data_IF_628904097410
#
_entry.id   IF_628904097410
#
_cell.length_a   1.000
_cell.length_b   1.000
_cell.length_c   1.000
_cell.angle_alpha   90.00
_cell.angle_beta   90.00
_cell.angle_gamma   90.00
#
_symmetry.space_group_name_H-M   'P 1'
#
loop_
_entity.id
_entity.type
_entity.pdbx_description
1 polymer ?
#
# COMPACT_ATOMS: atom_id res chain seq x y z
N UNK A 1 -4.65 -1.83 -0.21
CA UNK A 1 -4.81 -3.46 0.45
C UNK A 1 -3.17 -3.71 1.92
N UNK A 2 -2.26 -2.81 1.66
CA UNK A 2 -1.58 -2.77 2.69
C UNK A 2 -2.21 -1.92 3.80
N UNK A 3 -2.08 -2.38 5.53
CA UNK A 3 -2.73 -1.21 6.53
C UNK A 3 -1.34 -0.04 6.63
N UNK A 4 -2.48 0.93 7.71
CA UNK A 4 -1.09 2.29 8.08
C UNK A 4 -0.21 1.27 8.83
N UNK A 5 0.91 1.83 8.82
CA UNK A 5 2.31 1.74 9.55
C UNK A 5 2.24 2.05 10.62
N UNK A 6 1.69 2.97 11.05
CA UNK A 6 2.07 3.29 12.97
C UNK A 6 0.33 4.15 13.19
N UNK A 7 -0.14 3.33 14.43
CA UNK A 7 -2.01 3.71 14.56
C UNK A 7 -1.60 4.50 16.27
N UNK A 8 -2.51 5.67 16.48
CA UNK A 8 -2.58 5.94 17.66
C UNK A 8 -3.76 6.82 17.80
N UNK A 9 -4.38 6.63 18.86
CA UNK A 9 -5.55 7.77 19.23
C UNK A 9 -5.46 9.14 19.28
N UNK A 10 -6.31 10.18 18.49
CA UNK A 10 -6.22 11.22 18.94
C UNK A 10 -4.97 12.04 20.13
N UNK A 11 -4.46 12.82 20.02
CA UNK A 11 -4.01 12.97 21.55
C UNK A 11 -5.00 13.66 22.30
N UNK A 12 -5.70 14.25 21.85
CA UNK A 12 -7.31 15.31 22.68
C UNK A 12 -7.94 14.41 22.55
N UNK A 13 -8.44 12.80 22.59
CA UNK A 13 -9.19 12.22 22.62
C UNK A 13 -9.94 12.44 23.78
N UNK A 14 -10.93 12.82 24.58
CA UNK A 14 -11.49 11.88 26.12
C UNK A 14 -11.35 10.13 26.42
N UNK A 15 -11.31 10.00 27.17
CA UNK A 15 -10.52 8.45 27.94
C UNK A 15 -12.65 8.13 28.04
N UNK A 16 -13.88 8.96 28.29
CA UNK A 16 -14.86 8.35 27.41
C UNK A 16 -14.82 8.17 25.68
N UNK A 17 -14.75 9.15 25.08
CA UNK A 17 -14.44 9.02 23.61
C UNK A 17 -13.80 7.43 23.61
N UNK A 18 -12.76 6.96 23.88
CA UNK A 18 -11.71 6.40 23.64
C UNK A 18 -12.27 5.04 23.92
N UNK A 19 -12.96 4.98 25.46
CA UNK A 19 -13.90 3.68 25.59
C UNK A 19 -14.85 3.17 24.99
N UNK A 20 -15.40 4.52 24.19
CA UNK A 20 -16.62 3.97 23.19
C UNK A 20 -15.89 3.89 22.13
N UNK A 21 -15.07 4.12 21.53
CA UNK A 21 -14.15 3.59 20.39
C UNK A 21 -13.99 2.37 20.28
N UNK A 22 -13.62 1.87 21.69
CA UNK A 22 -12.94 0.61 21.69
C UNK A 22 -13.57 -0.52 22.01
N UNK A 23 -15.15 -0.10 22.48
CA UNK A 23 -16.72 -0.76 22.73
C UNK A 23 -16.55 -1.46 21.05
N UNK A 24 -16.77 0.03 20.28
CA UNK A 24 -17.41 0.22 18.27
C UNK A 24 -16.36 -1.06 17.79
N UNK A 25 -15.33 -1.18 18.25
CA UNK A 25 -14.30 -1.41 17.48
C UNK A 25 -14.16 -3.31 17.85
N UNK A 26 -14.45 -3.20 19.45
CA UNK A 26 -14.03 -5.13 19.86
C UNK A 26 -15.62 -5.85 19.54
N UNK A 27 -16.62 -4.79 19.11
CA UNK A 27 -17.65 -5.40 18.28
C UNK A 27 -17.35 -6.20 17.12
N UNK A 28 -16.60 -5.39 16.28
CA UNK A 28 -15.93 -5.67 15.27
C UNK A 28 -15.13 -6.61 14.95
N UNK A 29 -13.89 -6.54 16.03
CA UNK A 29 -12.65 -7.61 16.13
C UNK A 29 -12.93 -8.33 17.81
N UNK A 30 -13.70 -8.64 18.10
CA UNK A 30 -13.94 -9.14 20.02
C UNK A 30 -12.52 -10.19 20.05
N UNK A 31 -11.30 -10.69 19.45
CA UNK A 31 -10.18 -11.67 19.70
C UNK A 31 -9.03 -10.56 19.59
N UNK A 32 -9.14 -9.52 19.06
CA UNK A 32 -7.76 -8.74 18.96
C UNK A 32 -7.55 -7.33 19.80
N UNK A 33 -7.89 -7.84 21.26
CA UNK A 33 -8.00 -6.06 22.28
C UNK A 33 -6.34 -6.29 22.38
N UNK A 34 -5.17 -6.71 21.92
CA UNK A 34 -3.72 -5.97 22.33
C UNK A 34 -2.62 -6.09 20.59
N UNK A 35 -3.38 -6.01 19.47
CA UNK A 35 -2.60 -5.78 18.44
C UNK A 35 -2.38 -4.32 17.72
N UNK A 36 -1.37 -3.95 17.79
CA UNK A 36 -0.83 -2.56 16.86
C UNK A 36 -1.45 -2.88 15.24
N UNK A 37 -1.85 -3.77 15.03
CA UNK A 37 -1.97 -4.07 13.59
C UNK A 37 -3.40 -4.19 13.61
N UNK A 38 -4.29 -3.49 12.64
CA UNK A 38 -5.47 -3.58 11.90
C UNK A 38 -5.23 -5.26 10.95
N UNK A 39 -6.39 -6.44 11.28
CA UNK A 39 -6.11 -7.09 10.54
C UNK A 39 -6.79 -7.27 9.45
N UNK A 40 -6.09 -7.67 8.02
CA UNK A 40 -6.28 -8.08 7.08
C UNK A 40 -7.95 -8.97 7.32
N UNK A 41 -8.75 -7.97 6.86
CA UNK A 41 -10.25 -8.72 7.14
C UNK A 41 -10.51 -10.21 6.95
N UNK A 42 -10.39 -11.02 7.81
CA UNK A 42 -10.54 -11.71 8.40
C UNK A 42 -12.20 -11.63 8.69
N UNK A 43 -13.01 -12.60 8.04
CA UNK A 43 -14.59 -12.46 8.22
C UNK A 43 -14.77 -13.41 9.41
N UNK A 44 -14.64 -12.55 10.74
CA UNK A 44 -14.65 -13.42 12.00
C UNK A 44 -16.34 -13.39 12.51
N UNK A 45 -17.23 -13.59 11.25
CA UNK A 45 -18.29 -14.66 11.27
C UNK A 45 -19.41 -14.23 12.31
N UNK A 46 -19.11 -12.84 13.20
CA UNK A 46 -20.16 -12.22 14.37
C UNK A 46 -20.65 -10.97 13.90
N UNK A 47 -20.38 -10.40 12.72
CA UNK A 47 -21.76 -9.37 12.98
C UNK A 47 -21.51 -9.14 11.08
N UNK A 48 -23.04 -9.05 10.53
CA UNK A 48 -23.43 -8.80 9.28
C UNK A 48 -22.32 -7.47 8.88
N UNK A 49 -22.22 -7.78 6.77
CA UNK A 49 -21.45 -6.14 6.53
C UNK A 49 -21.94 -5.20 6.59
N UNK A 50 -23.36 -5.39 6.75
CA UNK A 50 -24.11 -3.98 7.15
C UNK A 50 -23.85 -3.42 8.76
N UNK A 51 -23.77 -4.04 9.87
CA UNK A 51 -23.16 -3.81 10.98
C UNK A 51 -22.04 -3.08 11.19
N UNK A 52 -21.04 -4.02 10.52
CA UNK A 52 -19.27 -3.77 10.14
C UNK A 52 -19.53 -2.48 9.48
N UNK A 53 -19.98 -2.32 8.46
CA UNK A 53 -19.62 -0.89 7.95
C UNK A 53 -20.32 0.16 8.78
N UNK A 54 -21.46 0.11 9.95
CA UNK A 54 -21.92 0.94 10.48
C UNK A 54 -20.84 1.47 11.86
N UNK A 55 -20.35 0.01 12.76
CA UNK A 55 -19.64 0.32 13.54
C UNK A 55 -18.81 0.90 13.50
N UNK A 56 -18.11 0.49 12.24
CA UNK A 56 -16.36 1.43 11.61
C UNK A 56 -16.92 2.72 11.52
N UNK A 57 -17.63 3.20 10.90
CA UNK A 57 -18.22 4.99 10.56
C UNK A 57 -18.62 5.07 11.82
N UNK A 58 -19.29 4.52 12.69
CA UNK A 58 -19.07 5.47 14.47
C UNK A 58 -17.92 5.19 14.73
N UNK A 59 -17.01 4.30 14.72
CA UNK A 59 -15.31 4.58 15.35
C UNK A 59 -14.62 5.55 14.32
N UNK A 60 -14.93 5.78 13.10
CA UNK A 60 -14.27 6.52 12.38
C UNK A 60 -14.78 8.35 12.50
N UNK A 61 -15.59 8.26 13.15
CA UNK A 61 -16.43 9.58 13.65
C UNK A 61 -16.21 9.91 15.38
N UNK A 62 -16.29 9.10 15.96
CA UNK A 62 -15.30 9.25 17.49
C UNK A 62 -13.79 9.44 17.41
N UNK A 63 -13.12 8.92 16.56
CA UNK A 63 -11.49 8.99 16.54
C UNK A 63 -11.38 9.18 14.88
N UNK A 64 -11.48 10.75 14.14
CA UNK A 64 -11.53 10.81 13.08
C UNK A 64 -9.82 10.88 12.42
N UNK A 65 -8.92 10.68 12.94
CA UNK A 65 -7.59 10.34 13.06
C UNK A 65 -6.91 8.77 13.11
N UNK A 66 -7.98 8.00 13.11
CA UNK A 66 -7.46 6.91 13.98
C UNK A 66 -7.52 6.03 12.38
N UNK A 67 -6.38 6.15 12.19
CA UNK A 67 -5.71 5.42 10.14
C UNK A 67 -6.54 4.10 10.52
N UNK A 68 -6.07 3.19 11.64
CA UNK A 68 -6.87 1.44 11.23
C UNK A 68 -8.47 1.76 11.28
N UNK A 69 -9.15 2.37 11.65
CA UNK A 69 -10.75 2.56 11.52
C UNK A 69 -10.83 3.02 10.41
N UNK A 70 -10.60 4.13 10.07
CA UNK A 70 -10.35 4.27 8.43
C UNK A 70 -10.00 3.49 7.43
N UNK A 71 -8.81 2.64 7.87
CA UNK A 71 -8.62 1.30 6.73
C UNK A 71 -9.73 0.20 7.17
N UNK A 72 -10.05 -0.10 8.08
CA UNK A 72 -10.74 -1.40 7.99
C UNK A 72 -12.53 -1.06 7.99
N UNK A 73 -12.81 0.44 7.80
CA UNK A 73 -13.94 0.37 7.02
C UNK A 73 -13.59 0.60 5.57
N UNK A 74 -13.03 1.08 4.58
CA UNK A 74 -12.80 0.85 3.60
C UNK A 74 -12.42 -0.53 2.98
N UNK A 75 -11.62 -1.34 4.11
CA UNK A 75 -12.36 -2.93 3.63
C UNK A 75 -13.57 -3.29 3.86
N UNK A 76 -14.32 -3.22 4.14
CA UNK A 76 -15.36 -3.24 4.79
C UNK A 76 -16.53 -2.67 3.30
N UNK A 77 -16.56 -1.45 3.27
CA UNK A 77 -16.67 -1.05 2.32
C UNK A 77 -16.84 -1.55 0.99
N UNK A 78 -15.38 -1.93 0.83
CA UNK A 78 -15.07 -2.49 -0.53
C UNK A 78 -15.58 -4.06 -1.22
N UNK A 79 -15.41 -4.44 0.30
CA UNK A 79 -16.19 -5.91 -0.09
C UNK A 79 -18.14 -5.74 -0.26
N UNK A 80 -18.46 -4.79 0.04
CA UNK A 80 -19.93 -4.63 -0.41
C UNK A 80 -20.10 -3.53 -1.79
N UNK A 81 -19.11 -4.02 -2.16
CA UNK A 81 -19.41 -3.03 -3.85
C UNK A 81 -19.17 -1.66 -3.54
N UNK A 82 -19.13 -1.15 -2.65
CA UNK A 82 -19.41 0.37 -2.06
C UNK A 82 -17.88 1.43 -2.71
N UNK A 83 -17.34 1.11 -3.84
CA UNK A 83 -16.17 1.46 -4.06
C UNK A 83 -15.45 3.15 -3.55
N UNK A 84 -16.79 3.84 -4.09
CA UNK A 84 -16.29 5.55 -4.34
C UNK A 84 -16.09 5.52 -2.55
N UNK A 85 -16.82 5.43 -1.97
CA UNK A 85 -16.64 5.24 -0.19
C UNK A 85 -15.36 4.69 0.33
N UNK A 86 -15.35 3.64 -0.24
CA UNK A 86 -13.87 2.93 0.12
C UNK A 86 -12.63 3.53 -0.23
N UNK A 87 -12.96 4.31 -1.22
CA UNK A 87 -11.81 5.27 -2.04
C UNK A 87 -11.21 6.06 -0.84
N UNK A 88 -12.62 6.65 -0.50
CA UNK A 88 -12.74 8.00 0.44
C UNK A 88 -11.63 7.54 1.98
N UNK A 89 -12.28 6.19 2.24
CA UNK A 89 -12.12 5.55 3.45
C UNK A 89 -10.32 5.35 3.33
N UNK A 90 -10.09 4.86 2.19
CA UNK A 90 -8.50 4.45 2.05
C UNK A 90 -7.88 5.39 1.98
N UNK A 91 -8.05 6.63 1.00
CA UNK A 91 -7.69 8.28 1.34
C UNK A 91 -7.43 8.95 3.12
N UNK A 92 -8.55 8.21 3.69
CA UNK A 92 -8.43 8.94 5.02
C UNK A 92 -7.39 8.51 6.03
N UNK A 93 -7.34 7.22 5.71
CA UNK A 93 -6.31 5.96 6.50
C UNK A 93 -4.67 6.32 5.98
N UNK A 94 -4.22 6.67 5.07
CA UNK A 94 -3.23 6.93 4.53
C UNK A 94 -2.68 8.40 4.98
N UNK A 95 -3.45 9.63 4.98
CA UNK A 95 -3.46 10.54 5.63
C UNK A 95 -3.72 10.74 7.10
N UNK A 96 -3.93 9.64 7.77
CA UNK A 96 -4.02 9.70 9.37
C UNK A 96 -2.99 8.94 9.77
N UNK A 97 -2.36 8.10 9.07
CA UNK A 97 -1.01 7.44 9.80
C UNK A 97 -0.48 8.12 10.30
N UNK A 98 0.31 7.94 11.76
CA UNK A 98 0.92 8.32 12.72
C UNK A 98 2.36 8.85 12.01
N UNK A 99 2.75 7.51 10.93
CA UNK A 99 4.14 7.82 10.15
C UNK A 99 3.78 7.20 9.04
N UNK A 100 3.61 7.50 8.27
CA UNK A 100 2.94 7.52 6.83
C UNK A 100 4.22 7.10 6.22
N UNK A 101 4.76 5.58 5.83
CA UNK A 101 5.84 5.41 4.79
C UNK A 101 5.45 5.70 3.30
N UNK A 102 4.26 6.18 2.75
CA UNK A 102 3.29 6.20 1.91
C UNK A 102 3.32 8.01 1.55
N UNK A 103 3.49 8.22 0.34
CA UNK A 103 3.37 9.59 -0.01
C UNK A 103 1.90 10.16 0.60
N UNK A 104 1.72 11.45 1.14
CA UNK A 104 0.51 12.03 1.90
C UNK A 104 0.07 13.36 0.62
N UNK A 105 -0.80 13.41 1.13
CA UNK A 105 -1.34 14.58 -0.68
C UNK A 105 -0.63 16.15 -0.14
N UNK A 106 -0.14 16.60 1.39
CA UNK A 106 0.75 17.80 1.44
C UNK A 106 1.96 17.64 0.84
N UNK A 107 2.71 16.41 1.36
CA UNK A 107 4.02 16.24 0.34
C UNK A 107 3.97 15.74 -0.86
N UNK A 108 2.68 15.53 -1.31
CA UNK A 108 2.28 15.35 -3.02
C UNK A 108 2.47 16.86 -3.54
N UNK A 109 1.49 17.39 -3.01
CA UNK A 109 1.66 19.22 -2.97
C UNK A 109 2.94 19.68 -3.40
N UNK A 110 3.40 19.90 -2.03
CA UNK A 110 4.78 20.42 -2.19
C UNK A 110 5.88 19.73 -3.45
N UNK A 111 6.09 18.45 -4.01
CA UNK A 111 6.48 18.24 -4.94
C UNK A 111 6.26 18.77 -6.10
N UNK A 112 4.60 18.91 -6.57
CA UNK A 112 4.14 19.23 -7.60
C UNK A 112 4.37 20.69 -7.54
N UNK A 113 4.25 21.12 -6.24
CA UNK A 113 4.94 23.04 -5.91
C UNK A 113 6.11 23.52 -7.00
N UNK A 114 7.29 22.59 -6.54
CA UNK A 114 8.75 22.89 -6.25
C UNK A 114 8.72 21.94 -8.27
N UNK A 115 8.27 21.08 -8.23
CA UNK A 115 8.35 20.73 -9.95
C UNK A 115 8.10 21.48 -11.32
N UNK A 116 6.90 22.11 -10.43
CA UNK A 116 6.29 23.60 -11.24
C UNK A 116 7.69 24.79 -11.11
N UNK A 117 8.24 25.32 -9.61
CA UNK A 117 8.93 26.22 -9.53
C UNK A 117 9.94 26.39 -10.17
N UNK A 118 10.67 24.76 -10.25
CA UNK A 118 12.61 25.01 -11.28
C UNK A 118 12.09 24.31 -12.36
N UNK A 119 10.89 24.08 -13.52
CA UNK A 119 10.42 23.11 -14.43
C UNK A 119 11.17 22.19 -14.71
N UNK A 120 11.00 21.10 -13.33
CA UNK A 120 11.56 20.09 -13.32
C UNK A 120 10.73 19.08 -14.10
N UNK A 121 10.52 17.99 -14.80
CA UNK A 121 9.57 17.18 -15.50
C UNK A 121 9.36 16.72 -14.20
N UNK A 122 7.80 16.30 -14.12
CA UNK A 122 7.62 15.32 -12.82
C UNK A 122 6.31 13.94 -13.74
N UNK A 123 6.69 12.63 -13.75
CA UNK A 123 5.76 12.01 -14.28
C UNK A 123 5.00 11.61 -13.30
N UNK A 124 3.81 11.29 -13.70
CA UNK A 124 2.38 11.19 -12.88
C UNK A 124 2.42 9.20 -12.91
N UNK A 125 3.61 8.67 -11.91
CA UNK A 125 3.47 7.64 -11.51
C UNK A 125 1.88 6.48 -11.25
N UNK A 126 1.09 7.87 -10.69
CA UNK A 126 -0.41 6.99 -10.54
C UNK A 126 -0.63 7.03 -11.65
N UNK A 127 -1.07 7.84 -12.60
CA UNK A 127 -1.76 7.77 -13.59
C UNK A 127 -0.64 6.51 -14.73
N UNK A 128 0.38 6.38 -14.50
CA UNK A 128 1.04 5.32 -15.79
C UNK A 128 0.55 4.32 -14.63
N UNK A 129 0.70 3.79 -13.84
CA UNK A 129 0.53 2.01 -12.82
C UNK A 129 -1.27 1.78 -12.18
N UNK A 130 -2.01 3.74 -12.21
CA UNK A 130 -3.21 3.18 -11.77
C UNK A 130 -4.36 2.60 -12.88
N UNK A 131 -3.88 2.00 -14.07
CA UNK A 131 -5.05 1.43 -14.34
C UNK A 131 -6.32 1.10 -14.41
N UNK A 132 -7.07 0.11 -15.12
CA UNK A 132 -8.26 0.15 -14.30
C UNK A 132 -8.43 -0.89 -12.93
N UNK A 133 -7.67 -0.13 -11.80
CA UNK A 133 -7.46 -0.45 -10.57
C UNK A 133 -9.28 -0.68 -10.09
N UNK A 134 -9.67 -1.53 -9.62
CA UNK A 134 -11.53 -1.68 -8.77
C UNK A 134 -11.51 -0.57 -8.05
N UNK A 135 -11.11 -0.10 -7.51
CA UNK A 135 -11.31 1.11 -6.60
C UNK A 135 -10.84 2.35 -7.16
N UNK A 136 -9.89 2.42 -7.99
CA UNK A 136 -9.36 3.56 -8.40
C UNK A 136 -8.18 3.70 -7.56
N UNK A 137 -7.87 3.14 -7.01
CA UNK A 137 -6.73 3.78 -6.38
C UNK A 137 -5.49 2.08 -6.56
N UNK A 138 -3.88 2.28 -6.57
CA UNK A 138 -2.96 1.26 -6.22
C UNK A 138 -3.06 0.88 -5.08
N UNK A 139 -3.14 -0.89 -5.33
CA UNK A 139 -3.28 -1.68 -4.77
C UNK A 139 -2.01 -2.91 -4.51
N UNK A 140 -1.68 -4.30 -3.68
CA UNK A 140 -1.03 -5.25 -4.27
C UNK A 140 -0.45 -5.68 -5.51
N UNK A 141 -1.72 -5.37 -6.88
CA UNK A 141 -1.01 -5.92 -7.84
C UNK A 141 -0.10 -4.68 -8.83
N UNK A 142 0.18 -3.67 -8.13
CA UNK A 142 1.32 -2.75 -8.31
C UNK A 142 2.40 -2.57 -7.48
N UNK A 143 2.42 -2.73 -6.12
CA UNK A 143 2.85 -2.41 -4.82
C UNK A 143 2.90 -3.88 -4.14
N UNK A 144 4.28 -4.12 -3.81
CA UNK A 144 5.04 -5.49 -3.21
C UNK A 144 4.46 -5.03 -1.77
N UNK A 145 4.13 -3.74 -1.02
CA UNK A 145 4.24 -3.58 0.26
C UNK A 145 3.47 -2.16 0.30
N UNK A 146 4.17 -1.28 1.34
CA UNK A 146 3.93 0.14 1.16
C UNK A 146 4.30 1.01 0.23
N UNK A 147 5.27 0.56 0.14
CA UNK A 147 6.01 2.31 -1.43
C UNK A 147 6.87 1.45 -2.59
N UNK A 148 7.23 -0.02 -2.07
CA UNK A 148 7.79 -0.81 -3.33
C UNK A 148 6.87 -0.94 -4.66
N UNK A 149 7.66 -0.92 -5.66
CA UNK A 149 6.94 -1.52 -7.02
C UNK A 149 7.16 -2.71 -7.04
N UNK A 150 6.01 -3.50 -7.92
CA UNK A 150 6.45 -4.42 -8.16
C UNK A 150 7.71 -4.74 -9.32
N UNK A 151 7.86 -5.75 -9.95
CA UNK A 151 8.29 -5.66 -11.38
C UNK A 151 7.88 -4.95 -12.37
N UNK A 152 6.48 -5.39 -12.81
CA UNK A 152 5.30 -4.62 -13.52
C UNK A 152 5.36 -3.20 -13.75
N UNK A 153 5.08 -2.57 -12.35
CA UNK A 153 5.49 -1.16 -12.06
C UNK A 153 6.43 -0.79 -12.45
N UNK A 154 7.74 -1.08 -12.21
CA UNK A 154 8.58 -0.74 -11.85
C UNK A 154 9.31 -0.82 -13.95
N UNK A 155 8.81 -1.84 -14.82
CA UNK A 155 8.74 -1.51 -16.08
C UNK A 155 8.12 -0.52 -17.22
N UNK A 156 6.93 -0.38 -16.39
CA UNK A 156 5.96 0.92 -16.53
C UNK A 156 6.60 2.23 -16.51
N UNK A 157 7.12 2.15 -15.14
CA UNK A 157 8.10 3.48 -14.91
C UNK A 157 9.01 4.01 -15.91
N UNK A 158 9.83 2.83 -15.78
CA UNK A 158 10.78 3.05 -16.60
C UNK A 158 10.12 3.03 -18.33
N UNK A 159 9.35 2.87 -18.64
CA UNK A 159 9.17 3.34 -20.27
C UNK A 159 8.28 4.65 -19.96
N UNK A 160 7.80 4.98 -19.25
CA UNK A 160 7.31 6.68 -19.01
C UNK A 160 8.48 7.59 -18.63
N UNK A 161 9.38 7.18 -17.92
CA UNK A 161 10.62 7.96 -17.92
C UNK A 161 11.57 8.00 -19.14
N UNK A 162 12.02 6.56 -19.91
CA UNK A 162 11.98 6.83 -21.05
C UNK A 162 11.50 7.56 -22.03
N UNK A 163 9.85 7.74 -22.17
CA UNK A 163 9.11 8.28 -23.55
C UNK A 163 9.38 10.04 -22.51
N UNK A 164 9.11 10.19 -21.86
CA UNK A 164 9.66 12.06 -21.28
C UNK A 164 11.32 12.05 -21.43
N UNK A 165 12.27 11.60 -21.31
CA UNK A 165 13.05 11.46 -22.00
C UNK A 165 13.43 11.65 -23.26
N UNK A 166 12.91 11.39 -24.07
CA UNK A 166 12.55 11.10 -25.78
C UNK A 166 11.98 12.72 -25.84
N UNK A 167 10.97 12.82 -25.02
CA UNK A 167 10.03 13.51 -25.22
C UNK A 167 11.03 15.39 -25.33
N UNK A 168 11.40 15.53 -24.25
CA UNK A 168 12.62 16.45 -24.30
C UNK A 168 13.80 16.75 -25.15
N UNK A 169 14.21 15.40 -26.06
CA UNK A 169 15.33 15.35 -26.68
C UNK A 169 16.49 14.94 -26.29
N UNK A 170 16.62 14.22 -25.00
CA UNK A 170 17.44 13.91 -24.29
C UNK A 170 18.16 12.49 -25.02
N UNK A 171 17.05 11.79 -25.58
CA UNK A 171 17.59 10.30 -26.09
C UNK A 171 16.72 10.57 -27.36
N UNK A 172 17.84 10.35 -28.29
CA UNK A 172 16.59 10.07 -29.71
C UNK A 172 16.27 8.59 -29.87
N UNK A 173 15.29 8.57 -30.57
CA UNK A 173 14.76 6.92 -30.93
C UNK A 173 14.39 6.65 -32.16
N UNK A 174 14.60 5.69 -32.81
CA UNK A 174 14.27 5.04 -33.63
C UNK A 174 13.58 3.50 -33.36
N UNK A 175 13.12 2.59 -34.75
CA UNK A 175 12.96 1.26 -34.83
C UNK A 175 13.47 0.59 -33.93
N UNK A 176 15.08 0.89 -34.85
CA UNK A 176 15.92 -0.07 -34.39
C UNK A 176 16.50 0.10 -32.24
N UNK A 177 16.14 0.79 -31.92
CA UNK A 177 16.33 0.78 -30.38
C UNK A 177 15.52 0.36 -29.81
N UNK A 178 14.24 0.13 -30.07
CA UNK A 178 13.10 -0.77 -29.49
C UNK A 178 13.30 -2.19 -29.86
N UNK A 179 13.82 -2.43 -30.49
CA UNK A 179 14.45 -4.44 -31.36
C UNK A 179 15.37 -4.37 -30.38
N UNK A 180 16.76 -3.12 -29.84
CA UNK A 180 17.80 -3.29 -29.18
C UNK A 180 17.39 -3.69 -27.89
N UNK A 181 16.31 -3.14 -27.24
CA UNK A 181 16.21 -2.52 -26.14
C UNK A 181 15.08 -4.34 -25.18
N UNK A 182 14.34 -4.50 -26.30
CA UNK A 182 13.89 -6.08 -26.00
C UNK A 182 14.90 -7.28 -25.91
N UNK A 183 16.00 -6.86 -27.45
CA UNK A 183 17.01 -8.08 -27.12
C UNK A 183 18.13 -8.18 -26.06
N UNK A 184 18.38 -6.79 -25.27
CA UNK A 184 19.23 -6.94 -24.44
C UNK A 184 18.22 -7.20 -23.16
N UNK A 185 17.22 -6.94 -22.80
CA UNK A 185 16.15 -7.09 -21.94
C UNK A 185 15.58 -8.86 -21.57
N UNK A 186 16.01 -9.38 -22.86
CA UNK A 186 16.10 -10.72 -23.30
C UNK A 186 17.20 -11.60 -22.55
N UNK A 187 18.49 -11.34 -22.98
CA UNK A 187 19.47 -11.52 -22.51
C UNK A 187 19.61 -11.17 -21.21
N UNK A 188 19.80 -10.32 -20.22
CA UNK A 188 19.96 -10.44 -19.21
C UNK A 188 19.13 -11.14 -18.06
N UNK A 189 17.97 -11.73 -18.61
CA UNK A 189 16.41 -12.05 -17.94
C UNK A 189 17.52 -13.69 -18.15
N UNK A 190 18.25 -13.76 -19.37
CA UNK A 190 18.77 -15.39 -19.64
C UNK A 190 19.78 -15.27 -18.63
N UNK A 191 20.65 -14.15 -18.52
CA UNK A 191 22.02 -14.35 -17.73
C UNK A 191 21.99 -14.61 -16.58
N UNK A 192 20.28 -14.96 -15.88
CA UNK A 192 19.79 -14.94 -14.46
C UNK A 192 19.82 -16.15 -13.86
N UNK A 193 20.86 -16.94 -13.02
CA UNK A 193 20.73 -18.45 -12.87
C UNK A 193 18.67 -18.65 -12.14
N UNK A 194 18.46 -19.98 -12.33
CA UNK A 194 17.56 -20.19 -11.79
C UNK A 194 17.60 -20.30 -10.22
N UNK A 195 18.66 -20.14 -9.78
CA UNK A 195 18.59 -20.33 -7.85
C UNK A 195 18.46 -18.48 -7.95
N UNK A 196 18.55 -17.26 -8.61
CA UNK A 196 18.11 -16.19 -8.57
C UNK A 196 16.67 -15.86 -8.24
N UNK A 197 15.90 -16.39 -9.10
CA UNK A 197 14.46 -16.65 -9.03
C UNK A 197 13.91 -17.21 -7.55
N UNK A 198 14.47 -18.00 -7.04
CA UNK A 198 14.37 -19.07 -6.02
C UNK A 198 14.69 -18.25 -4.74
N UNK A 199 15.33 -17.59 -4.91
CA UNK A 199 16.02 -16.11 -3.68
C UNK A 199 14.99 -15.42 -3.92
N UNK A 200 14.88 -14.66 -4.71
CA UNK A 200 13.61 -13.50 -5.09
C UNK A 200 12.84 -13.80 -4.81
N UNK A 201 12.19 -15.16 -4.44
CA UNK A 201 11.15 -15.74 -4.12
C UNK A 201 11.55 -15.67 -2.45
N UNK A 202 12.12 -16.35 -1.81
CA UNK A 202 11.71 -16.32 -0.61
C UNK A 202 12.26 -14.89 0.13
N UNK A 203 13.53 -14.24 -0.12
CA UNK A 203 13.45 -12.39 -0.11
C UNK A 203 11.84 -12.05 -0.10
N UNK A 204 11.30 -11.88 -1.08
CA UNK A 204 10.24 -11.17 -0.92
C UNK A 204 8.76 -12.12 0.22
N UNK A 205 8.71 -13.18 -0.03
CA UNK A 205 7.83 -13.33 1.25
C UNK A 205 8.41 -13.19 2.52
N UNK A 206 9.56 -13.13 2.68
CA UNK A 206 10.43 -12.34 4.31
C UNK A 206 10.17 -10.98 3.99
N UNK A 207 10.37 -10.22 3.15
CA UNK A 207 9.70 -8.78 2.87
C UNK A 207 8.20 -8.33 3.52
N UNK A 208 7.11 -9.49 2.37
CA UNK A 208 5.98 -9.01 2.89
C UNK A 208 5.70 -9.51 4.36
N UNK A 209 6.28 -10.34 4.96
CA UNK A 209 6.02 -10.45 6.42
C UNK A 209 6.83 -9.24 7.45
N UNK A 210 7.47 -8.83 6.96
CA UNK A 210 8.18 -7.72 8.18
C UNK A 210 7.25 -6.41 7.17
N UNK A 211 6.66 -6.01 6.24
CA UNK A 211 5.85 -5.36 5.99
C UNK A 211 4.54 -4.98 6.59
N UNK A 212 4.13 -6.67 6.97
CA UNK A 212 2.77 -6.80 8.04
C UNK A 212 2.95 -6.76 9.44
N UNK A 213 3.86 -6.87 9.68
CA UNK A 213 4.61 -6.30 11.18
C UNK A 213 5.18 -7.67 11.52
N UNK A 214 5.04 -9.05 10.84
CA UNK A 214 5.10 -10.53 10.94
C UNK A 214 6.27 -10.91 11.21
N UNK A 215 7.92 -10.02 10.81
CA UNK A 215 9.19 -10.72 10.86
C UNK A 215 9.76 -11.53 12.07
N UNK A 216 9.00 -11.15 13.22
CA UNK A 216 9.47 -12.15 14.10
C UNK A 216 9.18 -13.02 14.70
N UNK A 217 8.41 -13.55 14.06
CA UNK A 217 7.13 -15.01 14.04
C UNK A 217 7.92 -16.16 13.75
N UNK A 218 8.94 -16.45 12.76
CA UNK A 218 10.06 -17.23 12.00
C UNK A 218 11.38 -17.37 12.87
N UNK A 219 11.64 -16.58 13.66
CA UNK A 219 12.97 -16.65 14.63
C UNK A 219 13.24 -17.71 15.58
N UNK A 220 11.60 -18.72 15.69
CA UNK A 220 11.57 -19.47 17.03
C UNK A 220 11.48 -20.85 15.74
N UNK A 221 11.49 -20.91 14.44
CA UNK A 221 11.34 -22.18 14.23
C UNK A 221 12.98 -22.85 14.63
N UNK A 222 12.99 -24.39 14.76
CA UNK A 222 14.41 -24.88 15.43
C UNK A 222 16.03 -24.67 14.26
N UNK A 223 16.99 -23.92 14.79
CA UNK A 223 18.20 -24.11 14.01
C UNK A 223 18.43 -25.18 13.64
N UNK A 224 18.18 -25.69 12.48
CA UNK A 224 19.27 -26.59 11.95
C UNK A 224 20.48 -26.22 11.50
N UNK A 225 21.52 -26.73 12.42
CA UNK A 225 22.91 -26.50 12.36
C UNK A 225 23.30 -27.33 11.41
N UNK A 226 23.73 -27.03 10.35
CA UNK A 226 24.55 -27.67 8.77
C UNK A 226 26.08 -27.34 9.32
N UNK A 227 26.65 -28.67 9.51
CA UNK A 227 27.95 -28.36 9.66
C UNK A 227 29.49 -27.75 8.75
#
# INVERSE_FOLDING_TARGET
DTPPFKVEHAPKLSAASKAEFDQRWNEVFPQETNRSDPPAARDLGQVTSAERIDLLGEASRIDPFHAAAHFALARALESAGRRHEAAAEYVAARETDVCPLRMIEPLHRALRSVATQTGTPLLDANNIIAGDTPVGLIGDEWLVDHVHPSVASHQRLAAGIFDQLVSMGVVETNAEVDQRRAILYARQLESLDPAYFERGKQRLAGLRMWAEGRANKVRNGPVEDHP
#
